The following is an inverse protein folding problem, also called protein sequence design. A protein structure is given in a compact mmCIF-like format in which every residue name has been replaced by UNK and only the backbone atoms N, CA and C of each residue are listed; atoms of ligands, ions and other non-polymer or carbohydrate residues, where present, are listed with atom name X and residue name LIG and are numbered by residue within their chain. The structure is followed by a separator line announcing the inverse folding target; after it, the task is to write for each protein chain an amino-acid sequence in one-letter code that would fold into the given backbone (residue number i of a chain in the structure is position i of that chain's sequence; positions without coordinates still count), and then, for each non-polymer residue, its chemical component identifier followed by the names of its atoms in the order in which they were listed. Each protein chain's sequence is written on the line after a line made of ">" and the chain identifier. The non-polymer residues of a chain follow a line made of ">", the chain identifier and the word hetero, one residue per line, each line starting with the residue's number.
data_IF_029776764563
#
_entry.id   IF_029776764563
#
_cell.length_a   1.000
_cell.length_b   1.000
_cell.length_c   1.000
_cell.angle_alpha   90.00
_cell.angle_beta   90.00
_cell.angle_gamma   90.00
#
_symmetry.space_group_name_H-M   'P 1'
#
loop_
_entity.id
_entity.type
_entity.pdbx_description
1 polymer ?
#
# COMPACT_ATOMS: atom_id res chain seq x y z
N UNK A 1 49.37 11.04 -17.59
CA UNK A 1 47.99 10.53 -18.30
C UNK A 1 47.34 9.18 -17.58
N UNK A 2 47.60 9.35 -16.48
CA UNK A 2 47.38 7.74 -15.68
C UNK A 2 46.26 8.09 -14.59
N UNK A 3 46.05 9.30 -13.71
CA UNK A 3 44.91 9.67 -13.66
C UNK A 3 43.49 9.77 -13.57
N UNK A 4 43.50 10.02 -14.92
CA UNK A 4 41.82 10.19 -15.43
C UNK A 4 41.30 9.09 -16.13
N UNK A 5 41.63 8.34 -16.38
CA UNK A 5 40.90 7.05 -16.70
C UNK A 5 40.20 6.42 -15.73
N UNK A 6 40.70 6.42 -14.33
CA UNK A 6 40.07 5.91 -12.96
C UNK A 6 38.62 6.75 -12.45
N UNK A 7 38.63 8.08 -12.88
CA UNK A 7 37.09 8.38 -12.79
C UNK A 7 36.24 8.40 -13.35
N UNK A 8 36.01 8.15 -14.85
CA UNK A 8 34.93 7.89 -15.71
C UNK A 8 33.99 6.70 -15.26
N UNK A 9 34.62 5.54 -14.61
CA UNK A 9 34.01 4.22 -14.55
C UNK A 9 33.08 4.81 -13.09
N UNK A 10 33.12 5.16 -12.29
CA UNK A 10 32.38 5.84 -10.98
C UNK A 10 30.92 6.26 -11.23
N UNK A 11 30.39 6.31 -12.53
CA UNK A 11 29.11 6.98 -12.63
C UNK A 11 28.24 6.37 -13.24
N UNK A 12 28.21 5.10 -13.11
CA UNK A 12 27.15 3.47 -14.05
C UNK A 12 26.42 2.47 -13.14
N UNK A 13 26.46 3.11 -11.72
CA UNK A 13 25.57 2.25 -11.25
C UNK A 13 24.66 2.81 -9.89
N UNK A 14 24.19 3.83 -10.48
CA UNK A 14 22.88 4.14 -9.41
C UNK A 14 21.46 4.37 -9.78
N UNK A 15 21.30 3.47 -10.83
CA UNK A 15 20.38 3.31 -11.66
C UNK A 15 19.10 1.90 -10.57
N UNK A 16 19.72 1.79 -9.38
CA UNK A 16 18.65 0.46 -8.41
C UNK A 16 17.83 1.26 -7.61
N UNK A 17 17.89 2.57 -7.28
CA UNK A 17 17.50 3.37 -5.90
C UNK A 17 15.86 3.22 -6.88
N UNK A 18 14.93 3.06 -7.77
CA UNK A 18 13.80 3.51 -8.05
C UNK A 18 13.00 2.36 -8.24
N UNK A 19 11.54 2.41 -8.09
CA UNK A 19 10.80 1.43 -7.86
C UNK A 19 10.26 0.88 -9.43
N UNK A 20 9.84 0.04 -9.07
CA UNK A 20 8.76 -0.38 -10.56
C UNK A 20 7.81 0.47 -11.23
N UNK A 21 8.16 1.26 -12.05
CA UNK A 21 7.24 1.82 -12.64
C UNK A 21 5.94 1.28 -13.76
N UNK A 22 4.47 1.47 -13.19
CA UNK A 22 3.70 0.97 -14.03
C UNK A 22 2.74 1.98 -13.82
N UNK A 23 1.77 1.82 -15.21
CA UNK A 23 1.27 3.02 -15.48
C UNK A 23 -0.21 2.39 -16.53
N UNK A 24 -1.13 2.60 -15.29
CA UNK A 24 -2.69 2.12 -16.10
C UNK A 24 -2.94 3.35 -16.85
N UNK A 25 -3.57 2.96 -18.41
CA UNK A 25 -4.30 3.93 -18.86
C UNK A 25 -5.33 4.74 -18.69
N UNK A 26 -5.55 6.05 -18.69
CA UNK A 26 -6.46 7.20 -18.35
C UNK A 26 -8.00 6.64 -18.22
N UNK A 27 -8.45 5.80 -19.45
CA UNK A 27 -9.83 5.40 -19.52
C UNK A 27 -10.10 4.39 -18.68
N UNK A 28 -9.01 3.21 -18.23
CA UNK A 28 -8.64 2.26 -17.48
C UNK A 28 -9.11 2.78 -15.87
N UNK A 29 -8.38 3.64 -15.65
CA UNK A 29 -8.45 4.18 -14.50
C UNK A 29 -9.72 5.01 -14.21
N UNK A 30 -10.25 6.08 -15.11
CA UNK A 30 -11.73 6.59 -14.85
C UNK A 30 -12.34 5.98 -14.84
N UNK A 31 -12.38 4.71 -15.40
CA UNK A 31 -14.09 3.64 -15.28
C UNK A 31 -13.52 2.96 -13.79
N UNK A 32 -12.41 2.40 -13.32
CA UNK A 32 -12.25 2.41 -12.24
C UNK A 32 -12.20 2.81 -10.53
N UNK A 33 -12.71 4.08 -10.92
CA UNK A 33 -12.93 5.09 -9.73
C UNK A 33 -14.25 4.61 -8.69
N UNK A 34 -13.81 4.31 -7.94
CA UNK A 34 -14.69 3.26 -6.88
C UNK A 34 -14.62 4.94 -5.62
N UNK A 35 -16.26 4.79 -5.36
CA UNK A 35 -16.52 5.97 -3.92
C UNK A 35 -17.40 4.94 -3.51
N UNK A 36 -16.41 5.19 -2.03
CA UNK A 36 -17.25 3.86 -1.01
C UNK A 36 -18.00 5.04 -0.24
N UNK A 37 -19.12 4.39 0.28
CA UNK A 37 -20.21 5.11 0.75
C UNK A 37 -19.82 5.53 2.75
N UNK A 38 -18.83 4.97 3.00
CA UNK A 38 -18.72 4.94 4.39
C UNK A 38 -17.68 6.40 4.71
N UNK A 39 -17.91 6.69 5.76
CA UNK A 39 -16.87 8.00 6.07
C UNK A 39 -15.58 7.74 5.72
N UNK A 40 -14.89 8.88 5.59
CA UNK A 40 -13.30 9.37 5.48
C UNK A 40 -12.31 8.45 6.37
N UNK A 41 -11.72 7.76 5.52
CA UNK A 41 -11.02 6.67 6.51
C UNK A 41 -9.44 6.31 6.12
N UNK A 42 -8.54 6.07 6.94
CA UNK A 42 -7.32 5.57 6.94
C UNK A 42 -7.39 4.00 7.34
N UNK A 43 -6.56 3.48 6.43
CA UNK A 43 -6.61 1.94 6.83
C UNK A 43 -5.10 1.53 6.42
N UNK A 44 -4.59 1.42 7.73
CA UNK A 44 -2.99 1.06 7.16
C UNK A 44 -3.02 -1.05 7.47
N UNK A 45 -2.42 -1.18 6.41
CA UNK A 45 -2.16 -2.62 6.32
C UNK A 45 -0.53 -3.24 6.76
N UNK A 46 -0.37 -4.02 7.92
CA UNK A 46 1.32 -4.38 8.13
C UNK A 46 0.86 -6.00 8.49
N UNK A 47 2.00 -6.72 7.42
CA UNK A 47 2.61 -7.46 7.42
C UNK A 47 3.66 -7.94 8.21
N UNK A 48 2.85 -8.97 9.10
CA UNK A 48 3.52 -9.02 10.71
C UNK A 48 4.05 -10.67 10.00
N UNK A 49 5.19 -11.07 10.20
CA UNK A 49 6.10 -12.18 10.04
C UNK A 49 5.68 -13.28 11.49
N UNK A 50 4.66 -14.12 11.31
CA UNK A 50 4.04 -15.32 12.02
C UNK A 50 4.83 -15.96 13.31
N UNK A 51 6.04 -16.48 12.78
CA UNK A 51 7.17 -16.76 13.91
C UNK A 51 8.31 -15.64 14.09
N UNK A 52 8.60 -14.95 13.69
CA UNK A 52 9.36 -13.90 13.83
C UNK A 52 8.99 -12.46 15.00
N UNK A 53 7.54 -12.35 14.84
CA UNK A 53 6.53 -11.06 15.11
C UNK A 53 7.05 -9.77 14.12
N UNK A 54 8.60 -9.97 13.08
CA UNK A 54 8.75 -8.91 12.56
C UNK A 54 7.64 -8.24 11.28
N UNK A 55 7.67 -7.19 11.28
CA UNK A 55 7.05 -6.00 10.47
C UNK A 55 7.55 -5.96 9.11
N UNK A 56 7.15 -7.02 7.81
CA UNK A 56 7.83 -7.29 6.43
C UNK A 56 7.27 -6.24 5.26
N UNK A 57 5.89 -5.77 5.33
CA UNK A 57 5.06 -4.81 4.55
C UNK A 57 4.27 -3.96 5.42
N UNK A 58 4.03 -2.78 4.41
CA UNK A 58 3.11 -2.05 4.66
C UNK A 58 2.51 -1.44 3.52
N UNK A 59 1.00 -1.11 3.45
CA UNK A 59 0.25 -0.37 2.63
C UNK A 59 -0.65 0.45 3.01
N UNK A 60 -1.10 1.67 2.23
CA UNK A 60 -2.25 2.30 2.99
C UNK A 60 -3.36 2.51 2.41
N UNK A 61 -4.46 1.95 2.48
CA UNK A 61 -5.72 2.13 1.88
C UNK A 61 -6.47 3.75 1.96
N UNK A 62 -6.74 4.68 1.23
CA UNK A 62 -7.03 5.90 1.63
C UNK A 62 -8.55 5.99 1.29
N UNK A 63 -9.58 6.61 2.04
CA UNK A 63 -10.87 6.53 1.58
C UNK A 63 -11.50 8.11 1.47
N UNK A 64 -10.91 8.74 0.45
CA UNK A 64 -11.28 10.20 -0.04
C UNK A 64 -12.43 10.12 -0.63
N UNK A 65 -12.10 11.25 -1.53
CA UNK A 65 -13.17 11.88 -2.48
C UNK A 65 -13.41 10.22 -3.79
N UNK A 66 -12.16 9.20 -3.62
CA UNK A 66 -12.07 7.69 -4.11
C UNK A 66 -11.54 7.05 -3.46
N UNK A 67 -11.64 5.76 -2.87
CA UNK A 67 -10.76 5.06 -2.81
C UNK A 67 -10.12 3.85 -2.97
N UNK A 68 -8.81 4.39 -2.62
CA UNK A 68 -7.55 3.73 -3.54
C UNK A 68 -6.81 2.86 -1.99
N UNK A 69 -5.48 2.32 -2.82
CA UNK A 69 -4.49 1.43 -1.94
C UNK A 69 -3.29 1.74 -2.23
N UNK A 70 -2.41 2.72 -1.42
CA UNK A 70 -1.08 2.91 -1.93
C UNK A 70 -0.35 1.69 -1.07
N UNK A 71 0.22 0.70 -2.68
CA UNK A 71 1.45 -0.26 -1.98
C UNK A 71 2.46 -0.34 -2.74
N UNK A 72 3.31 0.48 -1.90
CA UNK A 72 4.74 0.71 -2.45
C UNK A 72 5.76 -0.92 -2.08
N UNK A 73 4.83 -1.89 -2.18
CA UNK A 73 6.37 -3.22 -2.15
C UNK A 73 5.64 -3.85 -3.78
N UNK A 74 4.46 -3.50 -3.95
CA UNK A 74 3.90 -3.45 -5.19
C UNK A 74 3.94 -5.04 -6.03
N UNK A 75 3.61 -5.83 -4.47
CA UNK A 75 3.41 -7.54 -4.81
C UNK A 75 1.78 -8.33 -5.20
N UNK A 76 1.54 -7.21 -4.99
CA UNK A 76 -0.18 -7.46 -5.22
C UNK A 76 -0.51 -6.94 -6.45
N UNK A 77 -1.00 -7.88 -7.62
CA UNK A 77 -1.25 -7.13 -9.28
C UNK A 77 -2.15 -8.00 -9.74
N UNK A 78 -2.93 -7.48 -10.47
CA UNK A 78 -4.42 -8.44 -11.03
C UNK A 78 -4.43 -7.96 -12.56
N UNK A 79 -4.56 -8.40 -13.51
CA UNK A 79 -5.06 -7.65 -15.08
C UNK A 79 -6.48 -6.54 -15.20
N UNK A 80 -7.39 -7.13 -14.16
CA UNK A 80 -8.47 -6.61 -14.12
C UNK A 80 -8.20 -5.16 -13.04
N UNK A 81 -7.17 -4.84 -12.35
CA UNK A 81 -7.20 -3.98 -11.38
C UNK A 81 -6.62 -3.12 -11.72
N UNK A 82 -6.43 -1.70 -12.07
CA UNK A 82 -5.28 -0.86 -12.41
C UNK A 82 -4.47 -0.19 -11.16
N UNK A 83 -3.26 -0.19 -11.80
CA UNK A 83 -2.21 0.67 -11.06
C UNK A 83 -1.79 1.50 -11.83
N UNK A 84 -1.14 3.09 -11.07
CA UNK A 84 0.07 3.75 -11.28
C UNK A 84 0.67 3.75 -10.10
N UNK A 85 1.76 3.48 -10.48
CA UNK A 85 3.20 3.65 -9.26
C UNK A 85 2.50 3.68 -8.03
N UNK A 86 2.31 2.04 -8.01
CA UNK A 86 1.93 1.68 -6.21
C UNK A 86 0.60 1.90 -5.90
N UNK A 87 -0.27 3.12 -6.76
CA UNK A 87 -1.54 3.24 -6.42
C UNK A 87 -2.39 2.14 -7.28
N UNK A 88 -3.02 1.64 -6.68
CA UNK A 88 -4.22 0.72 -6.73
C UNK A 88 -5.63 1.39 -6.67
N UNK A 89 -6.35 1.23 -8.09
CA UNK A 89 -7.26 2.20 -8.33
C UNK A 89 -8.54 1.20 -7.96
N UNK A 90 -9.55 1.65 -7.63
CA UNK A 90 -10.93 1.14 -7.63
C UNK A 90 -11.00 0.24 -6.21
N UNK A 91 -10.49 0.47 -5.45
CA UNK A 91 -9.98 -0.29 -4.14
C UNK A 91 -11.84 -0.90 -3.56
N UNK A 92 -12.81 -1.65 -4.47
CA UNK A 92 -13.81 -1.81 -3.61
C UNK A 92 -13.55 -2.77 -2.51
N UNK A 93 -15.04 -3.29 -1.75
CA UNK A 93 -15.28 -4.04 -0.82
C UNK A 93 -14.12 -5.25 -1.18
N UNK A 94 -14.75 -6.13 -2.67
CA UNK A 94 -13.80 -7.25 -2.85
C UNK A 94 -12.49 -6.76 -3.14
N UNK A 95 -12.02 -5.59 -3.37
CA UNK A 95 -10.82 -5.87 -4.04
C UNK A 95 -9.90 -5.83 -2.38
N UNK A 96 -10.87 -4.86 -1.42
CA UNK A 96 -10.35 -4.74 -0.27
C UNK A 96 -9.64 -6.08 0.50
N UNK A 97 -11.10 -6.63 0.34
CA UNK A 97 -10.95 -8.23 0.82
C UNK A 97 -9.68 -9.38 -0.03
N UNK A 98 -10.01 -9.29 -0.93
CA UNK A 98 -8.71 -10.03 -2.05
C UNK A 98 -7.83 -9.41 -1.14
N UNK A 99 -7.10 -8.30 -1.56
CA UNK A 99 -6.25 -8.09 -1.08
C UNK A 99 -5.66 -8.11 0.42
N UNK A 100 -6.52 -7.92 1.18
CA UNK A 100 -5.84 -8.65 2.72
C UNK A 100 -5.88 -9.96 2.86
N UNK A 101 -6.65 -10.49 2.01
CA UNK A 101 -6.18 -12.05 2.50
C UNK A 101 -5.13 -12.70 1.08
N UNK A 102 -4.48 -11.78 0.29
CA UNK A 102 -3.51 -12.01 -0.85
C UNK A 102 -2.09 -12.43 0.19
N UNK A 103 -2.12 -11.16 1.32
CA UNK A 103 -1.21 -11.01 2.18
C UNK A 103 -1.18 -11.83 3.73
N UNK A 104 -2.24 -12.20 3.88
CA UNK A 104 -2.58 -13.36 4.94
C UNK A 104 -2.19 -14.97 4.60
N UNK A 105 -0.94 -15.15 4.74
CA UNK A 105 -0.62 -16.92 4.78
C UNK A 105 -0.08 -17.86 5.87
N UNK A 106 0.23 -18.66 6.13
CA UNK A 106 0.80 -19.96 7.27
C UNK A 106 2.12 -18.77 8.00
N UNK A 107 2.37 -18.15 6.89
CA UNK A 107 3.96 -17.19 7.29
C UNK A 107 3.83 -15.81 8.17
N UNK A 108 2.74 -15.06 7.15
CA UNK A 108 2.24 -13.70 7.55
C UNK A 108 0.94 -13.44 8.08
N UNK A 109 0.67 -12.81 8.98
CA UNK A 109 -0.72 -12.37 9.33
C UNK A 109 -1.22 -10.77 9.10
N UNK A 110 -1.50 -10.29 8.41
CA UNK A 110 -2.30 -8.99 8.23
C UNK A 110 -3.13 -8.47 9.43
N UNK A 111 -1.96 -7.63 10.31
CA UNK A 111 -2.84 -6.12 10.97
C UNK A 111 -3.23 -5.40 10.01
N UNK A 112 -4.68 -5.24 10.44
CA UNK A 112 -5.31 -4.01 10.23
C UNK A 112 -6.24 -3.28 10.82
N UNK A 113 -5.26 -1.90 10.63
CA UNK A 113 -5.53 -0.54 11.64
C UNK A 113 -6.39 0.23 10.98
N UNK A 114 -7.26 0.56 11.23
CA UNK A 114 -8.51 1.86 10.62
C UNK A 114 -8.93 2.70 11.57
N UNK A 115 -8.39 4.08 11.23
CA UNK A 115 -8.89 5.80 11.53
C UNK A 115 -9.66 6.23 10.72
N UNK A 116 -11.21 6.74 11.60
CA UNK A 116 -12.07 7.86 10.52
C UNK A 116 -11.18 9.25 11.15
N UNK A 117 -11.04 9.61 9.95
CA UNK A 117 -10.44 10.94 9.97
C UNK A 117 -11.51 12.13 9.36
N UNK A 118 -10.90 13.47 9.23
CA UNK A 118 -11.49 14.24 8.58
C UNK A 118 -11.74 14.35 7.03
N UNK A 119 -12.77 14.83 6.41
CA UNK A 119 -12.67 15.18 5.13
C UNK A 119 -11.42 15.47 4.18
N UNK A 120 -10.64 16.46 5.20
CA UNK A 120 -9.47 17.66 4.46
C UNK A 120 -8.82 16.35 4.64
N UNK A 121 -8.09 15.58 5.64
CA UNK A 121 -6.91 14.73 6.08
C UNK A 121 -7.02 13.56 4.46
N UNK A 122 -8.65 12.87 4.45
CA UNK A 122 -8.58 11.42 3.33
C UNK A 122 -8.23 12.28 2.60
N UNK A 123 -8.86 13.43 2.06
CA UNK A 123 -8.03 14.49 0.33
C UNK A 123 -6.64 14.42 0.37
N UNK A 124 -5.94 14.91 1.48
CA UNK A 124 -4.75 14.98 1.38
C UNK A 124 -3.61 13.85 1.51
N UNK A 125 -4.49 12.77 2.02
CA UNK A 125 -3.73 11.86 2.07
C UNK A 125 -3.66 11.12 0.71
N UNK A 126 -4.67 11.26 0.34
CA UNK A 126 -5.34 10.47 -1.56
C UNK A 126 -4.28 11.68 -2.42
N UNK A 127 -4.13 12.78 -2.48
CA UNK A 127 -3.51 13.78 -3.44
C UNK A 127 -1.90 13.61 -3.32
N UNK A 128 -1.34 12.88 -1.74
CA UNK A 128 -0.28 12.69 -1.52
C UNK A 128 0.09 11.59 -2.38
N UNK A 129 -0.54 10.27 -2.02
CA UNK A 129 -0.35 8.98 -2.52
C UNK A 129 -0.58 8.62 -4.20
N UNK A 130 -1.16 9.85 -4.65
CA UNK A 130 -1.39 9.46 -6.00
C UNK A 130 -0.42 10.79 -6.91
N UNK A 131 0.24 11.36 -6.52
CA UNK A 131 1.73 12.17 -6.87
C UNK A 131 2.85 11.47 -6.34
N UNK A 132 2.51 10.23 -5.55
CA UNK A 132 4.15 9.91 -4.63
C UNK A 132 5.15 9.55 -5.59
N UNK A 133 4.76 8.84 -6.39
CA UNK A 133 5.75 8.46 -7.86
C UNK A 133 6.21 6.28 -7.00
N UNK A 134 6.77 6.06 -7.90
CA UNK A 134 7.27 4.30 -7.74
C UNK A 134 8.36 4.19 -6.61
N UNK A 135 7.68 3.45 -5.25
CA UNK A 135 8.53 3.72 -4.42
C UNK A 135 9.80 2.28 -4.55
N UNK A 136 10.88 2.13 -4.46
CA UNK A 136 11.86 1.05 -4.16
C UNK A 136 11.02 0.14 -3.03
N UNK A 137 10.84 -1.07 -3.03
CA UNK A 137 10.30 -2.39 -2.67
C UNK A 137 10.89 -1.94 -0.77
N UNK A 138 11.62 -2.26 -0.47
CA UNK A 138 12.33 -1.89 0.83
C UNK A 138 12.32 -0.64 1.51
N UNK A 139 11.78 0.22 0.84
CA UNK A 139 11.29 1.09 1.55
C UNK A 139 9.60 1.74 1.75
N UNK A 140 8.62 0.65 1.84
CA UNK A 140 7.84 0.74 2.14
C UNK A 140 7.41 0.94 3.35
N UNK A 141 7.40 0.84 4.60
CA UNK A 141 7.17 1.56 5.45
C UNK A 141 7.56 2.64 5.48
N UNK A 142 8.89 3.43 4.86
CA UNK A 142 9.23 4.93 4.90
C UNK A 142 8.33 5.82 4.02
N UNK A 143 7.92 5.02 2.63
CA UNK A 143 6.92 5.92 2.12
C UNK A 143 5.16 6.04 2.63
N UNK A 144 4.67 5.31 3.50
CA UNK A 144 3.34 5.05 4.01
C UNK A 144 3.23 5.66 5.04
N UNK A 145 4.71 5.91 5.94
CA UNK A 145 5.26 6.92 7.58
C UNK A 145 4.95 8.10 6.97
N UNK A 146 5.77 8.30 5.99
CA UNK A 146 5.79 9.95 4.77
C UNK A 146 4.48 10.31 4.86
N UNK A 147 3.77 9.80 4.15
CA UNK A 147 2.26 9.81 3.91
C UNK A 147 1.54 10.19 5.34
N UNK A 148 1.51 9.41 5.94
CA UNK A 148 0.68 9.52 7.58
C UNK A 148 1.41 11.04 8.20
N UNK A 149 2.72 11.11 8.19
CA UNK A 149 3.60 12.39 9.25
C UNK A 149 3.11 13.39 8.50
N UNK A 150 2.64 13.31 7.14
CA UNK A 150 2.03 14.99 6.83
C UNK A 150 0.41 15.07 6.52
N UNK A 151 -0.18 14.29 7.19
CA UNK A 151 -1.62 13.90 7.42
C UNK A 151 -1.99 13.42 8.83
N UNK A 152 -1.45 13.43 9.91
CA UNK A 152 -1.32 13.00 11.42
C UNK A 152 -0.18 13.83 11.92
N UNK A 153 -0.08 15.12 11.87
CA UNK A 153 0.96 15.83 12.11
C UNK A 153 1.41 15.43 14.15
N UNK A 154 2.21 15.48 14.34
CA UNK A 154 2.97 14.66 15.88
C UNK A 154 2.09 13.51 16.24
N UNK A 155 1.49 12.69 15.24
CA UNK A 155 1.24 11.55 16.02
C UNK A 155 1.70 10.53 15.46
N UNK A 156 2.37 10.36 13.88
CA UNK A 156 3.54 9.49 13.06
C UNK A 156 4.97 10.08 13.33
N UNK A 157 5.67 9.53 13.23
CA UNK A 157 7.17 9.64 12.84
C UNK A 157 7.65 8.66 11.14
N UNK A 158 8.36 9.52 10.47
CA UNK A 158 8.58 8.59 9.21
C UNK A 158 9.80 7.79 9.93
N UNK A 159 9.34 6.38 9.45
CA UNK A 159 10.28 5.38 9.53
C UNK A 159 10.12 4.29 8.45
N UNK A 160 11.48 3.41 8.59
CA UNK A 160 11.73 2.36 7.76
C UNK A 160 11.11 1.07 8.40
N UNK A 161 10.71 1.10 9.16
CA UNK A 161 9.95 -0.35 10.12
C UNK A 161 8.52 -0.75 10.01
N UNK A 162 8.21 -1.17 9.27
CA UNK A 162 6.83 -1.37 9.32
C UNK A 162 5.85 -1.69 10.62
N UNK A 163 6.43 -2.66 11.58
CA UNK A 163 5.42 -3.00 12.90
C UNK A 163 6.03 -1.58 13.45
N UNK A 164 6.90 -0.57 13.52
CA UNK A 164 7.27 0.42 14.35
C UNK A 164 5.87 1.21 13.65
N UNK A 165 5.53 1.35 12.88
CA UNK A 165 4.88 2.60 11.77
C UNK A 165 3.18 1.84 12.76
N UNK A 166 3.05 0.47 12.63
CA UNK A 166 1.52 0.13 12.92
C UNK A 166 1.83 0.20 14.61
N UNK A 167 2.46 0.01 15.38
CA UNK A 167 2.78 0.45 16.81
C UNK A 167 2.14 1.64 17.08
N UNK A 168 3.53 2.64 16.24
CA UNK A 168 2.93 3.92 16.82
C UNK A 168 1.18 4.34 15.63
N UNK A 169 0.75 3.92 15.10
CA UNK A 169 -0.43 4.30 14.48
C UNK A 169 -1.48 3.56 15.58
N UNK A 170 -1.28 2.73 15.66
CA UNK A 170 -2.19 2.01 16.79
C UNK A 170 -2.28 2.61 18.05
N UNK A 171 -1.56 3.51 18.50
CA UNK A 171 -1.37 4.65 19.69
C UNK A 171 -2.34 5.97 19.68
N UNK A 172 -2.71 6.05 18.43
CA UNK A 172 -3.61 7.11 17.72
C UNK A 172 -5.15 7.04 18.25
N UNK A 173 -5.73 8.20 19.01
CA UNK A 173 -7.45 7.35 19.86
C UNK A 173 -8.35 7.50 18.71
N UNK A 174 -8.88 6.29 18.96
CA UNK A 174 -10.00 6.01 17.66
C UNK A 174 -9.54 4.85 16.34
N UNK A 175 -8.06 4.91 16.58
CA UNK A 175 -7.64 3.68 15.56
C UNK A 175 -8.78 2.10 15.99
N UNK A 176 -9.37 1.64 15.28
CA UNK A 176 -9.50 0.00 15.43
C UNK A 176 -8.36 -0.84 14.58
N UNK A 177 -8.68 -1.86 15.80
CA UNK A 177 -7.39 -2.72 14.77
C UNK A 177 -8.23 -3.97 14.85
N UNK A 178 -7.61 -4.85 14.14
CA UNK A 178 -8.01 -6.08 13.47
C UNK A 178 -6.62 -7.22 12.93
N UNK A 179 -6.97 -8.64 13.24
CA UNK A 179 -5.85 -9.48 12.58
C UNK A 179 -6.54 -11.07 11.78
N UNK A 180 -5.83 -10.56 10.68
CA UNK A 180 -6.40 -11.87 9.53
C UNK A 180 -5.21 -12.52 9.79
N UNK A 181 -5.54 -14.02 10.24
CA UNK A 181 -4.63 -15.25 9.67
C UNK A 181 -5.29 -15.73 9.14
N UNK A 182 -4.51 -16.71 8.20
CA UNK A 182 -4.69 -17.42 7.20
C UNK A 182 -3.76 -18.37 6.95
N UNK A 183 -4.18 -19.64 6.72
CA UNK A 183 -3.57 -21.20 7.41
C UNK A 183 -3.09 -21.74 5.52
N UNK A 184 -3.42 -20.80 4.50
CA UNK A 184 -2.84 -21.76 3.33
C UNK A 184 -1.58 -21.45 3.36
N UNK A 185 -0.84 -22.39 2.16
CA UNK A 185 0.55 -22.06 1.71
C UNK A 185 1.12 -20.47 1.15
N UNK A 186 2.37 -20.39 1.80
CA UNK A 186 3.16 -18.51 0.85
C UNK A 186 2.68 -19.05 -0.13
N UNK A 187 2.28 -19.90 -1.31
CA UNK A 187 1.81 -19.43 -2.51
C UNK A 187 0.35 -18.61 -2.77
N UNK A 188 0.28 -17.48 -3.03
CA UNK A 188 -0.91 -16.53 -2.71
C UNK A 188 -1.76 -16.54 -4.32
N UNK A 189 -1.32 -17.23 -5.22
CA UNK A 189 -1.79 -17.35 -7.03
C UNK A 189 -3.13 -17.87 -6.55
N UNK A 190 -3.51 -18.46 -5.76
CA UNK A 190 -5.00 -19.09 -5.30
C UNK A 190 -5.79 -18.05 -5.33
N UNK A 191 -5.74 -17.27 -4.29
CA UNK A 191 -6.67 -16.15 -3.75
C UNK A 191 -7.02 -15.61 -5.17
N UNK A 192 -5.78 -15.41 -6.25
CA UNK A 192 -6.22 -14.46 -7.08
C UNK A 192 -6.89 -15.45 -8.23
N UNK A 193 -7.13 -16.87 -8.38
CA UNK A 193 -7.86 -17.55 -9.34
C UNK A 193 -9.10 -17.62 -8.46
N UNK A 194 -9.55 -16.87 -7.27
CA UNK A 194 -11.26 -16.99 -6.56
C UNK A 194 -11.44 -15.61 -7.11
N UNK A 195 -10.73 -14.45 -8.18
CA UNK A 195 -11.07 -13.57 -8.12
C UNK A 195 -12.36 -13.58 -9.67
N UNK A 196 -13.21 -12.77 -8.89
CA UNK A 196 -14.33 -12.82 -10.27
C UNK A 196 -14.86 -11.26 -10.64
N UNK A 197 -14.34 -10.86 -12.03
CA UNK A 197 -14.39 -9.86 -12.89
C UNK A 197 -15.63 -9.16 -12.84
N UNK A 198 -16.72 -10.02 -13.14
CA UNK A 198 -18.28 -9.75 -13.19
C UNK A 198 -18.48 -9.26 -11.60
N UNK A 199 -18.26 -9.55 -10.42
CA UNK A 199 -18.78 -9.27 -9.19
C UNK A 199 -17.77 -8.04 -9.12
N UNK A 200 -16.25 -7.86 -9.00
CA UNK A 200 -16.05 -6.23 -9.32
C UNK A 200 -16.72 -5.40 -10.03
N UNK A 201 -16.67 -5.97 -11.28
CA UNK A 201 -17.75 -4.62 -11.71
C UNK A 201 -18.96 -4.44 -11.82
N UNK A 202 -19.36 -4.91 -10.98
CA UNK A 202 -20.93 -5.16 -10.61
C UNK A 202 -20.38 -4.21 -9.22
N UNK A 203 -19.47 -3.82 -8.24
CA UNK A 203 -19.29 -3.04 -7.47
C UNK A 203 -18.82 -1.78 -7.76
N UNK A 204 -18.42 -1.09 -9.14
CA UNK A 204 -17.76 0.16 -9.41
C UNK A 204 -18.88 0.75 -9.82
#
# INVERSE_FOLDING_TARGET
>A
MRGVALALCAFVMLSGCVGESIWAPDDVVAKSIYRHDGPPKLTLYTMINNRTGKGAHTSLMVNGSQRVIFDPAGSFKHETIPERNDVIFGATPMVANVYTRYHARQTFHVKVQELIVTPQQAEKALNIVMNYGAVAKAQCAHGTSRVLAQVLPGQISPTWYPKQLAEEFGTIPGVKEAELFEYDSDDNSKVLEAWDPARYKAQQ
#
